data_IF_940829044687
#
_entry.id   IF_940829044687
#
_cell.length_a   1.000
_cell.length_b   1.000
_cell.length_c   1.000
_cell.angle_alpha   90.00
_cell.angle_beta   90.00
_cell.angle_gamma   90.00
#
_symmetry.space_group_name_H-M   'P 1'
#
loop_
_entity.id
_entity.type
_entity.pdbx_description
1 polymer ?
#
# COMPACT_ATOMS: atom_id res chain seq x y z
N UNK A 1 9.24 4.31 -18.69
CA UNK A 1 8.53 5.42 -18.30
C UNK A 1 7.16 4.50 -16.61
N UNK A 2 7.36 5.22 -15.87
CA UNK A 2 6.27 4.82 -14.94
C UNK A 2 4.59 5.04 -15.46
N UNK A 3 3.90 4.60 -15.33
CA UNK A 3 2.49 4.82 -15.56
C UNK A 3 1.81 5.04 -14.65
N UNK A 4 0.87 6.44 -14.48
CA UNK A 4 0.58 7.07 -13.33
C UNK A 4 -0.82 6.35 -13.26
N UNK A 5 -1.27 5.77 -11.81
CA UNK A 5 -2.48 5.44 -11.70
C UNK A 5 -3.79 5.72 -11.84
N UNK A 6 -4.67 4.75 -12.88
CA UNK A 6 -5.71 5.05 -13.96
C UNK A 6 -6.80 4.11 -12.80
N UNK A 7 -7.83 4.87 -12.61
CA UNK A 7 -9.37 3.88 -12.05
C UNK A 7 -10.42 3.73 -13.09
N UNK A 8 -10.58 3.02 -13.13
CA UNK A 8 -11.44 2.44 -14.55
C UNK A 8 -12.79 1.72 -14.41
N UNK A 9 -14.30 1.80 -14.16
CA UNK A 9 -15.44 1.39 -14.60
C UNK A 9 -15.04 -0.18 -13.77
N UNK A 10 -16.30 -0.32 -12.94
CA UNK A 10 -16.05 -1.66 -12.04
C UNK A 10 -15.25 -1.75 -11.00
N UNK A 11 -14.56 -0.30 -10.52
CA UNK A 11 -13.64 -0.82 -9.51
C UNK A 11 -11.90 -1.66 -10.03
N UNK A 12 -12.09 -1.18 -11.76
CA UNK A 12 -10.97 -1.60 -11.83
C UNK A 12 -9.68 -0.62 -11.80
N UNK A 13 -8.12 -0.95 -11.71
CA UNK A 13 -7.36 -0.46 -11.71
C UNK A 13 -6.25 -0.71 -12.16
N UNK A 14 -5.01 0.08 -12.82
CA UNK A 14 -4.29 0.20 -13.55
C UNK A 14 -2.74 1.10 -13.25
N UNK A 15 -1.85 0.99 -13.10
CA UNK A 15 -0.60 1.64 -13.18
C UNK A 15 0.91 1.15 -12.47
N UNK A 16 1.32 1.76 -12.13
CA UNK A 16 2.70 1.86 -12.03
C UNK A 16 3.85 3.20 -10.88
N UNK A 17 4.58 3.21 -10.79
CA UNK A 17 5.21 4.03 -9.99
C UNK A 17 6.46 3.76 -9.81
N UNK A 18 7.34 4.44 -9.48
CA UNK A 18 8.75 4.57 -8.92
C UNK A 18 9.04 4.37 -8.01
N UNK A 19 9.91 2.69 -7.45
CA UNK A 19 10.16 2.71 -6.39
C UNK A 19 11.20 3.40 -5.28
N UNK A 20 10.49 4.20 -4.56
CA UNK A 20 11.53 5.40 -3.86
C UNK A 20 13.09 4.54 -3.39
N UNK A 21 14.37 4.76 -3.08
CA UNK A 21 15.72 4.12 -3.20
C UNK A 21 15.84 3.38 -2.39
N UNK A 22 15.43 3.98 -0.97
CA UNK A 22 15.62 3.47 0.63
C UNK A 22 14.44 2.41 0.20
N UNK A 23 13.31 1.73 0.07
CA UNK A 23 11.84 0.60 -0.14
C UNK A 23 12.72 -0.61 -0.64
N UNK A 24 13.72 0.00 -2.31
CA UNK A 24 13.57 -0.98 -3.46
C UNK A 24 14.02 -2.40 -2.82
N UNK A 25 14.66 -2.80 -1.72
CA UNK A 25 15.56 -4.23 -1.39
C UNK A 25 15.42 -4.38 -0.07
N UNK A 26 14.76 -5.84 0.54
CA UNK A 26 15.07 -5.87 1.87
C UNK A 26 16.01 -6.91 2.09
N UNK A 27 17.07 -6.14 2.04
CA UNK A 27 18.06 -7.05 2.68
C UNK A 27 18.35 -6.58 4.40
N UNK A 28 17.87 -6.14 5.25
CA UNK A 28 17.32 -6.64 6.77
C UNK A 28 16.58 -5.55 6.86
N UNK A 29 15.05 -7.04 7.14
CA UNK A 29 13.87 -6.17 7.34
C UNK A 29 13.52 -5.42 8.44
N UNK A 30 13.90 -5.31 9.75
CA UNK A 30 13.92 -4.71 10.53
C UNK A 30 14.12 -2.87 10.68
N UNK A 31 15.02 -3.13 9.67
CA UNK A 31 15.66 -1.93 8.94
C UNK A 31 14.87 -1.43 8.05
N UNK A 32 14.54 -1.78 6.90
CA UNK A 32 13.72 -1.82 6.03
C UNK A 32 11.84 -1.64 6.38
N UNK A 33 11.52 -2.05 7.58
CA UNK A 33 10.34 -2.07 8.02
C UNK A 33 10.22 -0.16 8.95
N UNK A 34 11.77 0.01 9.63
CA UNK A 34 11.75 0.99 10.29
C UNK A 34 11.86 2.18 8.76
N UNK A 35 12.75 2.24 8.19
CA UNK A 35 11.99 3.02 6.86
C UNK A 35 10.80 3.44 6.14
N UNK A 36 9.71 1.65 6.24
CA UNK A 36 8.33 2.02 5.32
C UNK A 36 7.68 2.88 6.67
N UNK A 37 8.00 2.77 7.63
CA UNK A 37 7.25 3.41 8.67
C UNK A 37 7.54 4.76 8.67
N UNK A 38 8.53 5.58 8.49
CA UNK A 38 9.05 6.48 8.56
C UNK A 38 8.44 7.33 6.95
N UNK A 39 8.38 6.39 5.92
CA UNK A 39 7.39 7.12 5.23
C UNK A 39 5.75 7.05 5.45
N UNK A 40 5.35 5.95 6.12
CA UNK A 40 4.21 6.33 6.39
C UNK A 40 3.81 7.15 7.31
N UNK A 41 4.62 7.19 7.94
CA UNK A 41 4.65 8.83 9.20
C UNK A 41 4.49 9.99 8.33
N UNK A 42 5.82 10.44 7.76
CA UNK A 42 5.90 11.37 6.85
C UNK A 42 3.96 12.09 6.04
N UNK A 43 3.63 10.73 5.77
CA UNK A 43 2.12 11.56 4.81
C UNK A 43 1.20 11.89 6.01
N UNK A 44 1.20 11.56 7.31
CA UNK A 44 0.63 12.15 8.04
C UNK A 44 0.88 13.32 8.92
N UNK A 45 2.58 13.88 8.44
CA UNK A 45 3.00 15.00 8.66
C UNK A 45 2.80 15.82 7.86
N UNK A 46 2.29 15.51 6.55
CA UNK A 46 2.39 16.38 4.91
C UNK A 46 1.20 17.14 5.38
N UNK A 47 0.36 15.91 5.58
CA UNK A 47 -1.43 16.07 5.88
C UNK A 47 -1.48 17.14 6.92
N UNK A 48 -0.89 16.34 8.12
CA UNK A 48 -1.07 18.23 9.07
C UNK A 48 -0.64 19.42 9.18
N UNK A 49 0.46 19.47 8.24
CA UNK A 49 1.01 20.74 7.41
C UNK A 49 0.18 21.56 6.49
N UNK A 50 -0.44 20.39 5.82
CA UNK A 50 -1.65 21.61 5.16
C UNK A 50 -3.21 21.30 5.33
N UNK A 51 -3.19 20.85 6.22
CA UNK A 51 -4.43 21.06 7.28
C UNK A 51 -4.14 22.48 7.92
N UNK A 52 -3.03 23.13 8.29
CA UNK A 52 -3.14 24.62 9.07
C UNK A 52 -3.39 25.76 8.21
N UNK A 53 -3.27 25.42 6.79
CA UNK A 53 -2.86 26.30 6.01
C UNK A 53 -4.54 27.01 5.14
N UNK A 54 -5.49 26.04 6.05
CA UNK A 54 -6.83 26.92 5.64
C UNK A 54 -8.10 25.44 5.33
N UNK A 55 -7.63 24.05 5.96
CA UNK A 55 -8.27 22.86 6.06
C UNK A 55 -8.60 22.24 4.72
N UNK A 56 -8.61 23.26 3.73
CA UNK A 56 -9.10 22.43 2.18
C UNK A 56 -7.82 21.67 1.86
N UNK A 57 -7.93 20.88 1.73
CA UNK A 57 -6.67 19.77 0.56
C UNK A 57 -7.07 20.41 -0.84
N UNK A 58 -5.74 21.18 -1.22
CA UNK A 58 -5.96 21.73 -2.54
C UNK A 58 -4.62 21.18 -3.93
N UNK A 59 -5.25 20.82 -5.46
CA UNK A 59 -4.47 21.11 -5.69
C UNK A 59 -3.10 20.39 -5.97
N UNK A 60 -2.38 21.41 -5.40
CA UNK A 60 -0.82 20.44 -4.89
C UNK A 60 -0.54 19.73 -3.99
N UNK A 61 -1.22 19.77 -2.90
CA UNK A 61 -1.36 19.36 -1.89
C UNK A 61 -2.15 17.61 -2.07
N UNK A 62 -2.96 18.04 -2.70
CA UNK A 62 -3.28 16.37 -2.98
C UNK A 62 -2.47 15.71 -3.98
N UNK A 63 -1.99 16.02 -4.74
CA UNK A 63 -0.76 15.72 -5.90
C UNK A 63 -0.12 14.97 -4.41
N UNK A 64 0.71 15.94 -4.17
CA UNK A 64 2.32 15.28 -3.07
C UNK A 64 1.46 14.34 -1.83
N UNK A 65 0.09 14.12 -1.67
CA UNK A 65 -0.03 13.13 -0.76
C UNK A 65 -0.46 11.97 -1.44
N UNK A 66 -0.64 12.00 -2.67
CA UNK A 66 -0.94 11.33 -3.32
C UNK A 66 0.63 10.15 -4.03
N UNK A 67 1.34 11.07 -4.58
CA UNK A 67 2.71 10.95 -4.74
C UNK A 67 3.07 10.15 -3.55
N UNK A 68 3.06 10.77 -2.33
CA UNK A 68 3.64 9.85 -1.05
C UNK A 68 2.94 8.31 -0.43
N UNK A 69 1.41 8.45 -1.49
CA UNK A 69 0.69 6.98 -1.17
C UNK A 69 1.08 5.89 -2.38
N UNK A 70 1.45 6.50 -3.33
CA UNK A 70 1.56 5.60 -4.73
C UNK A 70 3.17 4.91 -3.99
N UNK A 71 4.37 6.11 -3.29
CA UNK A 71 5.61 5.49 -2.89
C UNK A 71 5.32 4.26 -1.62
N UNK A 72 4.34 4.94 -1.14
CA UNK A 72 3.88 3.91 0.21
C UNK A 72 3.69 2.15 -0.39
N UNK A 73 2.65 2.44 -1.44
CA UNK A 73 2.27 1.59 -2.40
C UNK A 73 3.42 0.24 -3.19
N UNK A 74 4.36 1.28 -3.56
CA UNK A 74 5.68 0.54 -4.13
C UNK A 74 6.25 -0.23 -2.88
N UNK A 75 6.72 0.50 -1.76
CA UNK A 75 7.37 -0.20 -1.11
C UNK A 75 6.57 -1.38 -0.45
N UNK A 76 5.31 -1.71 -0.54
CA UNK A 76 4.35 -2.24 0.13
C UNK A 76 4.48 -3.88 -1.08
N UNK A 77 4.35 -3.42 -1.80
CA UNK A 77 4.62 -4.09 -3.27
C UNK A 77 5.44 -5.02 -3.29
N UNK A 78 6.90 -4.22 -2.92
CA UNK A 78 7.92 -4.97 -2.65
C UNK A 78 8.26 -5.70 -1.74
N UNK A 79 7.60 -5.59 -0.62
CA UNK A 79 7.31 -6.24 0.99
C UNK A 79 6.60 -7.50 0.41
N UNK A 80 5.34 -7.54 -0.40
CA UNK A 80 4.64 -8.78 -0.81
C UNK A 80 5.53 -9.29 -1.74
N UNK A 81 6.31 -8.88 -2.54
CA UNK A 81 7.41 -9.82 -2.89
C UNK A 81 8.32 -10.47 -2.44
N UNK A 82 8.72 -9.42 -1.22
CA UNK A 82 9.30 -10.34 0.06
C UNK A 82 9.21 -11.99 0.31
N UNK A 83 7.74 -11.47 0.90
CA UNK A 83 7.04 -12.65 1.46
C UNK A 83 6.62 -13.53 0.43
N UNK A 84 6.31 -13.60 -0.69
CA UNK A 84 6.38 -15.02 -1.66
C UNK A 84 7.36 -15.19 -1.44
N UNK A 85 8.55 -14.60 -1.81
CA UNK A 85 9.69 -15.34 -1.51
C UNK A 85 10.40 -16.42 -0.77
N UNK A 86 9.47 -16.30 0.30
CA UNK A 86 10.00 -17.30 1.35
C UNK A 86 9.40 -18.19 1.52
N UNK A 87 8.52 -18.73 0.11
CA UNK A 87 7.86 -20.09 -0.28
C UNK A 87 9.12 -20.40 -1.15
N UNK A 88 9.24 -21.73 -1.68
CA UNK A 88 9.95 -21.90 -2.93
C UNK A 88 9.11 -23.14 -3.96
N UNK A 89 8.00 -23.16 -2.77
CA UNK A 89 6.76 -24.02 -3.66
C UNK A 89 5.73 -23.43 -4.73
N UNK A 90 6.39 -23.31 -5.92
CA UNK A 90 5.71 -22.97 -7.11
C UNK A 90 4.09 -22.78 -6.77
N UNK A 91 3.01 -24.11 -6.35
CA UNK A 91 2.40 -24.53 -6.26
C UNK A 91 0.96 -23.38 -5.24
N UNK A 92 2.38 -23.31 -4.28
CA UNK A 92 1.94 -22.65 -3.23
C UNK A 92 1.47 -20.78 -3.43
N UNK A 93 2.76 -20.42 -4.19
CA UNK A 93 2.64 -19.48 -4.80
C UNK A 93 1.37 -18.92 -5.59
N UNK A 94 1.14 -20.04 -6.61
CA UNK A 94 0.20 -19.67 -7.68
C UNK A 94 -1.20 -19.70 -6.73
N UNK A 95 -1.40 -20.25 -5.81
CA UNK A 95 -2.70 -20.28 -5.01
C UNK A 95 -2.89 -19.17 -4.57
N UNK A 96 -1.62 -18.59 -3.70
CA UNK A 96 -2.03 -17.73 -3.46
C UNK A 96 -2.17 -16.56 -4.05
N UNK A 97 -1.34 -15.98 -5.38
CA UNK A 97 -1.60 -15.68 -6.24
C UNK A 97 -3.13 -15.61 -7.31
N UNK A 98 -3.94 -16.54 -7.08
CA UNK A 98 -4.93 -16.68 -7.52
C UNK A 98 -6.26 -15.89 -6.62
N UNK A 99 -5.88 -15.83 -5.51
CA UNK A 99 -6.80 -15.39 -4.25
C UNK A 99 -6.19 -13.77 -4.35
N UNK A 100 -5.40 -13.18 -4.83
CA UNK A 100 -5.05 -12.02 -5.25
C UNK A 100 -5.97 -11.36 -5.72
N UNK A 101 -6.38 -9.66 -5.19
CA UNK A 101 -6.90 -8.42 -5.35
C UNK A 101 -6.27 -8.16 -7.18
N UNK A 102 -4.93 -8.28 -7.11
CA UNK A 102 -4.17 -7.71 -8.07
C UNK A 102 -2.58 -8.57 -8.53
N UNK A 103 -2.39 -8.42 -9.83
CA UNK A 103 -1.41 -8.47 -9.98
C UNK A 103 -0.16 -7.28 -9.94
N UNK A 104 0.75 -7.69 -9.86
CA UNK A 104 2.14 -6.95 -9.62
C UNK A 104 3.19 -7.33 -9.91
N UNK A 105 3.93 -6.18 -10.70
CA UNK A 105 5.43 -7.08 -11.19
C UNK A 105 6.09 -5.33 -10.32
N UNK A 106 7.38 -6.15 -10.08
CA UNK A 106 8.26 -5.29 -9.73
C UNK A 106 9.24 -5.38 -10.58
N UNK A 107 10.17 -4.17 -11.08
CA UNK A 107 11.44 -4.22 -11.73
C UNK A 107 12.86 -3.27 -10.63
N UNK A 108 13.28 -3.17 -10.73
CA UNK A 108 14.57 -2.80 -10.25
C UNK A 108 14.33 -1.54 -9.46
N UNK A 109 13.69 -0.42 -10.35
CA UNK A 109 13.24 0.76 -9.83
C UNK A 109 11.90 1.25 -10.02
N UNK A 110 11.10 0.06 -10.33
CA UNK A 110 9.80 0.39 -11.01
C UNK A 110 9.01 -0.57 -10.17
N UNK A 111 7.15 -0.28 -10.38
CA UNK A 111 6.22 -1.24 -10.04
C UNK A 111 5.59 -0.88 -11.31
N UNK A 112 4.80 -2.01 -11.53
CA UNK A 112 3.60 -1.85 -12.46
C UNK A 112 2.48 -3.22 -12.06
N UNK A 113 1.15 -2.82 -12.15
CA UNK A 113 0.08 -3.61 -11.93
C UNK A 113 -1.07 -3.41 -12.04
N UNK A 114 -1.96 -4.39 -11.84
CA UNK A 114 -3.39 -3.93 -12.25
C UNK A 114 -4.32 -4.62 -11.05
N UNK A 115 -5.68 -4.46 -10.90
CA UNK A 115 -6.29 -5.27 -10.39
C UNK A 115 -7.81 -4.76 -10.24
N UNK A 116 -8.70 -5.27 -8.67
CA UNK A 116 -9.47 -4.61 -8.53
C UNK A 116 -9.89 -4.08 -6.99
N UNK A 117 -10.77 -3.01 -7.24
CA UNK A 117 -10.73 -2.38 -5.50
C UNK A 117 -12.15 -2.87 -5.30
N UNK A 118 -11.85 -3.89 -3.58
CA UNK A 118 -13.06 -4.37 -3.58
C UNK A 118 -14.38 -3.71 -3.24
N UNK A 119 -15.42 -3.87 -3.61
CA UNK A 119 -16.79 -2.74 -3.98
C UNK A 119 -17.52 -2.71 -2.99
N UNK A 120 -16.85 -3.25 -1.35
CA UNK A 120 -17.40 -3.01 -0.32
C UNK A 120 -16.61 -2.04 0.32
N UNK A 121 -15.55 -1.54 0.34
CA UNK A 121 -15.19 -0.23 0.44
C UNK A 121 -15.46 1.05 -0.16
N UNK A 122 -16.34 1.46 1.15
CA UNK A 122 -17.04 2.60 0.86
C UNK A 122 -16.04 3.62 1.82
N UNK A 123 -15.34 4.60 1.35
CA UNK A 123 -15.12 5.22 2.12
C UNK A 123 -16.14 6.88 1.76
N UNK A 124 -17.52 6.33 2.09
CA UNK A 124 -18.03 7.65 1.85
C UNK A 124 -18.29 8.31 3.30
N UNK A 125 -17.70 9.76 3.04
CA UNK A 125 -18.33 10.88 3.82
C UNK A 125 -16.93 11.01 5.02
N UNK A 126 -15.90 10.28 4.62
CA UNK A 126 -14.76 10.31 5.47
C UNK A 126 -13.81 10.99 4.99
N UNK A 127 -13.20 12.13 5.97
CA UNK A 127 -12.03 13.08 4.94
C UNK A 127 -10.42 12.04 5.38
N UNK A 128 -10.05 12.71 4.93
CA UNK A 128 -8.09 11.99 5.02
C UNK A 128 -7.88 11.74 6.27
N UNK A 129 -7.82 12.82 7.29
CA UNK A 129 -7.57 12.17 8.31
C UNK A 129 -8.15 10.99 9.34
N UNK A 130 -9.42 10.70 8.85
CA UNK A 130 -10.15 9.43 9.49
C UNK A 130 -9.28 8.35 8.59
N UNK A 131 -9.70 8.39 7.16
CA UNK A 131 -9.03 7.31 6.76
C UNK A 131 -7.34 6.79 7.07
N UNK A 132 -6.65 7.74 7.23
CA UNK A 132 -4.99 7.77 7.52
C UNK A 132 -5.29 7.34 8.97
N UNK A 133 -5.99 7.89 10.22
CA UNK A 133 -5.80 7.45 11.49
C UNK A 133 -7.32 5.86 11.47
N UNK A 134 -8.05 5.98 11.29
CA UNK A 134 -9.26 4.77 11.68
C UNK A 134 -8.42 3.46 10.65
N UNK A 135 -8.35 3.94 9.37
CA UNK A 135 -7.85 2.42 8.33
C UNK A 135 -6.57 2.57 8.17
N UNK A 136 -5.58 3.34 7.69
CA UNK A 136 -4.40 2.96 7.14
C UNK A 136 -3.18 2.77 8.48
N UNK A 137 -3.40 3.60 9.40
CA UNK A 137 -2.62 3.85 10.69
C UNK A 137 -2.53 2.15 11.38
N UNK A 138 -4.02 2.24 11.40
CA UNK A 138 -4.23 0.58 12.00
C UNK A 138 -3.72 -0.92 11.18
N UNK A 139 -3.99 -0.52 10.14
CA UNK A 139 -3.56 -1.47 9.09
C UNK A 139 -1.91 -1.92 8.98
N UNK A 140 -1.01 -0.64 8.84
CA UNK A 140 0.38 -0.38 8.83
C UNK A 140 0.84 -1.45 10.85
N UNK A 141 -0.17 -1.03 11.57
CA UNK A 141 0.34 -1.39 13.06
C UNK A 141 0.24 -2.79 13.01
N UNK A 142 -0.78 -3.75 12.25
CA UNK A 142 -1.59 -5.13 11.68
C UNK A 142 -0.24 -5.45 11.05
N UNK A 143 -0.25 -5.19 10.03
CA UNK A 143 0.84 -5.53 9.65
C UNK A 143 1.81 -5.65 9.96
N UNK A 144 2.70 -5.46 10.26
CA UNK A 144 3.84 -5.56 10.84
C UNK A 144 4.11 -6.09 12.60
N UNK A 145 2.91 -6.61 13.17
CA UNK A 145 2.25 -7.03 14.43
C UNK A 145 2.62 -8.60 13.78
N UNK A 146 1.77 -8.99 12.99
CA UNK A 146 1.52 -10.61 12.11
C UNK A 146 2.65 -10.78 11.77
N UNK A 147 3.34 -10.04 11.17
CA UNK A 147 4.53 -10.39 10.50
C UNK A 147 5.70 -10.76 11.72
N UNK A 148 6.16 -9.49 12.84
CA UNK A 148 6.80 -9.95 13.99
C UNK A 148 6.48 -11.49 14.87
N UNK A 149 5.21 -11.97 14.99
CA UNK A 149 4.94 -12.72 15.42
C UNK A 149 5.11 -14.00 14.93
N UNK A 150 5.10 -14.03 12.91
CA UNK A 150 5.79 -15.09 12.43
C UNK A 150 6.58 -15.05 12.39
N UNK A 151 8.14 -13.96 12.46
CA UNK A 151 9.23 -14.48 12.09
C UNK A 151 9.66 -14.90 13.59
N UNK A 152 8.97 -14.90 14.87
CA UNK A 152 10.11 -15.19 15.86
C UNK A 152 10.78 -16.81 15.54
N UNK A 153 10.12 -17.70 15.15
CA UNK A 153 10.60 -19.15 14.60
C UNK A 153 11.44 -19.20 13.49
N UNK A 154 11.66 -18.13 12.82
CA UNK A 154 11.86 -18.10 11.59
C UNK A 154 11.84 -18.93 10.62
N UNK A 155 10.81 -20.19 10.56
CA UNK A 155 10.18 -20.45 9.73
C UNK A 155 9.06 -20.02 9.56
N UNK A 156 8.31 -19.35 8.22
CA UNK A 156 7.00 -19.08 7.59
C UNK A 156 6.26 -20.09 7.74
N UNK A 157 5.19 -20.80 7.92
CA UNK A 157 4.35 -21.33 7.34
C UNK A 157 3.69 -21.25 6.18
N UNK A 158 2.74 -22.18 5.41
CA UNK A 158 2.22 -21.63 3.78
C UNK A 158 0.78 -20.35 4.21
N UNK A 159 0.01 -21.19 5.41
CA UNK A 159 -0.59 -20.41 5.81
C UNK A 159 -0.45 -19.38 6.07
N UNK A 160 0.77 -18.53 6.68
CA UNK A 160 1.23 -17.57 7.42
C UNK A 160 1.72 -16.74 6.14
N UNK A 161 1.95 -17.26 5.10
CA UNK A 161 2.63 -16.31 3.68
C UNK A 161 1.49 -16.04 3.15
N UNK A 162 0.28 -16.78 3.04
CA UNK A 162 -1.19 -16.17 2.88
C UNK A 162 -1.32 -15.44 3.38
N UNK A 163 -1.77 -15.42 5.02
CA UNK A 163 -2.04 -14.46 5.69
C UNK A 163 -1.93 -13.29 5.60
N UNK A 164 -0.50 -13.12 5.26
CA UNK A 164 0.31 -12.07 5.13
C UNK A 164 0.41 -11.17 3.90
N UNK A 165 -0.35 -11.53 3.02
CA UNK A 165 -0.47 -11.35 1.56
C UNK A 165 -1.74 -10.92 1.30
N UNK A 166 -2.64 -11.43 2.24
CA UNK A 166 -4.07 -11.08 2.24
C UNK A 166 -4.05 -9.91 2.98
N UNK A 167 -3.07 -9.51 4.34
CA UNK A 167 -3.02 -8.45 4.89
C UNK A 167 -2.41 -7.26 4.03
N UNK A 168 -1.19 -7.64 3.18
CA UNK A 168 -0.54 -6.85 2.28
C UNK A 168 -2.02 -6.20 1.22
N UNK A 169 -2.42 -7.07 0.76
CA UNK A 169 -3.28 -6.85 -0.23
C UNK A 169 -4.43 -5.89 -0.38
N UNK A 170 -4.90 -6.49 1.61
CA UNK A 170 -6.21 -5.32 2.17
C UNK A 170 -5.43 -3.89 1.97
N UNK A 171 -4.49 -3.79 3.02
CA UNK A 171 -4.04 -2.17 2.78
C UNK A 171 -3.66 -1.96 1.67
N UNK A 172 -3.39 -2.41 0.50
CA UNK A 172 -3.17 -1.84 -1.09
C UNK A 172 -4.06 -1.51 -1.30
N UNK A 173 -5.29 -2.28 -0.89
CA UNK A 173 -6.52 -1.71 -1.32
C UNK A 173 -6.91 -0.12 -0.37
N UNK A 174 -7.08 -0.20 0.45
CA UNK A 174 -7.47 0.97 0.89
C UNK A 174 -6.38 2.18 0.72
N UNK A 175 -4.88 1.79 0.17
CA UNK A 175 -4.27 2.83 -0.14
C UNK A 175 -4.94 3.72 -1.79
N UNK A 176 -5.25 2.57 -2.43
CA UNK A 176 -5.99 2.75 -3.64
C UNK A 176 -6.54 3.67 -3.30
N UNK A 177 -7.94 3.27 -2.64
CA UNK A 177 -9.15 3.78 -1.98
C UNK A 177 -9.03 5.43 -2.02
N UNK A 178 -7.72 5.14 -0.95
CA UNK A 178 -6.92 6.70 -0.48
C UNK A 178 -7.09 7.16 -1.71
N UNK A 179 -6.36 7.41 -2.49
CA UNK A 179 -5.60 7.75 -3.81
C UNK A 179 -6.38 8.05 -4.46
N UNK A 180 -7.30 7.45 -5.02
CA UNK A 180 -9.00 7.08 -5.88
C UNK A 180 -9.94 8.98 -5.26
N UNK A 181 -9.89 8.47 -3.91
CA UNK A 181 -10.89 9.51 -3.40
C UNK A 181 -10.06 11.17 -3.36
N UNK A 182 -8.86 11.06 -3.18
CA UNK A 182 -7.85 12.43 -3.29
C UNK A 182 -7.56 12.97 -4.75
N UNK A 183 -8.05 11.83 -5.55
CA UNK A 183 -7.98 12.48 -7.50
C UNK A 183 -9.18 12.51 -7.36
N UNK A 184 -10.48 12.29 -7.32
CA UNK A 184 -11.61 12.52 -7.35
C UNK A 184 -12.00 14.06 -6.53
N UNK A 185 -12.95 14.72 -6.84
CA UNK A 185 -13.38 15.98 -6.14
C UNK A 185 -13.91 15.96 -4.87
N UNK A 186 -14.39 14.59 -4.84
CA UNK A 186 -15.01 14.06 -3.26
C UNK A 186 -14.79 15.15 -1.79
N UNK A 187 -12.95 14.84 -1.79
CA UNK A 187 -12.20 15.09 -0.44
C UNK A 187 -12.31 16.33 -0.47
N UNK A 188 -13.02 17.49 -1.16
CA UNK A 188 -12.89 18.76 -0.81
C UNK A 188 -14.04 19.62 0.02
N UNK A 189 -13.94 19.04 1.01
CA UNK A 189 -15.63 19.64 1.68
C UNK A 189 -15.45 19.31 3.21
#
# INVERSE_FOLDING_TARGET
>A
MAEKISFMPGNKWRGGGIIPPDLRTITNLSSWSNIFIKHFKNIGKQYDTYRVNDGELVGQEKANLILLLENLLAGLFVFRDYILSLTDKAEVRRQILDQTICAVKIDATVWSGHGTIPANAKNIGQDFADQYNKTLLPGVKGLFAAYGEAAKDKIFSDAEISGNIQTIDSLASEILITIQALSSRELSR
#
